data_IF_596703161937
#
_entry.id   IF_596703161937
#
_cell.length_a   1.000
_cell.length_b   1.000
_cell.length_c   1.000
_cell.angle_alpha   90.00
_cell.angle_beta   90.00
_cell.angle_gamma   90.00
#
_symmetry.space_group_name_H-M   'P 1'
#
loop_
_entity.id
_entity.type
_entity.pdbx_description
1 polymer ?
#
# COMPACT_ATOMS: atom_id res chain seq x y z
N UNK A 1 -11.24 -8.96 8.00
CA UNK A 1 -11.75 -7.33 7.45
C UNK A 1 -11.46 -7.51 6.02
N UNK A 2 -12.61 -6.57 5.09
CA UNK A 2 -11.89 -6.43 3.86
C UNK A 2 -11.13 -5.25 3.51
N UNK A 3 -10.41 -4.16 4.69
CA UNK A 3 -9.78 -3.59 4.33
C UNK A 3 -8.87 -3.00 5.80
N UNK A 4 -7.47 -2.58 5.95
CA UNK A 4 -7.00 -2.58 7.15
C UNK A 4 -6.98 -1.23 7.44
N UNK A 5 -6.78 -1.60 8.95
CA UNK A 5 -7.04 -0.50 10.02
C UNK A 5 -5.31 -0.38 10.63
N UNK A 6 -4.72 0.66 10.77
CA UNK A 6 -3.50 1.06 11.13
C UNK A 6 -3.64 1.90 12.60
N UNK A 7 -3.08 2.18 13.55
CA UNK A 7 -3.21 2.95 14.57
C UNK A 7 -1.63 2.96 14.68
N UNK A 8 -1.37 4.71 14.14
CA UNK A 8 -0.39 5.30 14.75
C UNK A 8 -0.53 5.68 16.28
N UNK A 9 -0.45 5.48 16.95
CA UNK A 9 -0.54 5.61 18.72
C UNK A 9 0.72 6.14 19.06
N UNK A 10 0.84 7.05 20.22
CA UNK A 10 1.93 7.27 21.02
C UNK A 10 1.63 6.80 22.02
N UNK A 11 2.54 6.11 22.59
CA UNK A 11 2.87 4.86 24.05
C UNK A 11 2.49 5.44 25.45
N UNK A 12 1.97 6.63 25.17
CA UNK A 12 1.36 7.80 26.19
C UNK A 12 0.98 9.09 25.61
N UNK A 13 -0.03 8.72 25.52
CA UNK A 13 -0.91 9.68 24.51
C UNK A 13 -1.19 11.15 26.02
N UNK A 14 -1.08 12.37 25.88
CA UNK A 14 -1.45 13.19 26.45
C UNK A 14 -2.79 13.70 25.98
N UNK A 15 -3.70 13.61 24.61
CA UNK A 15 -4.14 13.73 23.90
C UNK A 15 -4.73 12.46 23.28
N UNK A 16 -5.89 11.28 24.12
CA UNK A 16 -6.54 10.44 23.67
C UNK A 16 -7.49 10.39 22.29
N UNK A 17 -8.33 11.65 21.84
CA UNK A 17 -8.95 11.48 20.23
C UNK A 17 -7.98 11.51 19.25
N UNK A 18 -8.28 10.57 18.22
CA UNK A 18 -7.68 10.00 16.90
C UNK A 18 -8.56 11.18 16.00
N UNK A 19 -7.40 11.33 15.03
CA UNK A 19 -7.40 11.74 13.86
C UNK A 19 -7.63 10.08 12.78
N UNK A 20 -8.85 10.30 12.20
CA UNK A 20 -9.19 8.85 11.50
C UNK A 20 -8.91 9.58 10.23
N UNK A 21 -7.67 8.84 9.47
CA UNK A 21 -7.61 9.00 8.25
C UNK A 21 -7.90 8.15 6.65
N UNK A 22 -8.51 8.17 6.24
CA UNK A 22 -9.47 7.47 5.26
C UNK A 22 -9.11 7.44 3.99
N UNK A 23 -8.42 6.25 2.72
CA UNK A 23 -8.44 6.44 1.24
C UNK A 23 -8.57 5.56 0.88
N UNK A 24 -8.60 5.35 -0.74
CA UNK A 24 -9.37 4.16 -1.36
C UNK A 24 -10.66 3.79 -1.69
N UNK A 25 -11.34 4.74 -1.33
CA UNK A 25 -12.97 4.61 -1.55
C UNK A 25 -13.19 4.34 -2.77
N UNK A 26 -12.43 4.67 -3.81
CA UNK A 26 -12.39 4.37 -5.19
C UNK A 26 -10.92 3.81 -5.88
N UNK A 27 -10.65 2.93 -6.49
CA UNK A 27 -9.68 2.31 -6.56
C UNK A 27 -8.60 2.57 -7.48
N UNK A 28 -9.37 3.98 -8.51
CA UNK A 28 -9.02 4.44 -10.00
C UNK A 28 -8.10 6.08 -9.06
N UNK A 29 -8.27 5.95 -7.59
CA UNK A 29 -8.13 7.44 -7.15
C UNK A 29 -6.30 7.36 -6.36
N UNK A 30 -5.03 7.07 -7.20
CA UNK A 30 -3.85 6.47 -6.11
C UNK A 30 -3.30 7.75 -5.25
N UNK A 31 -3.49 9.02 -5.54
CA UNK A 31 -2.92 9.95 -4.41
C UNK A 31 -3.33 9.47 -3.40
N UNK A 32 -4.48 9.01 -2.37
CA UNK A 32 -5.20 9.18 -1.29
C UNK A 32 -4.70 8.17 -0.83
N UNK A 33 -4.01 6.36 -1.17
CA UNK A 33 -3.88 5.58 -0.38
C UNK A 33 -2.53 5.02 -0.81
N UNK A 34 -1.78 6.16 -2.13
CA UNK A 34 -0.45 5.93 -1.70
C UNK A 34 0.30 6.85 -0.20
N UNK A 35 -0.41 8.15 -0.09
CA UNK A 35 -0.17 9.65 1.02
C UNK A 35 -0.08 8.16 2.25
N UNK A 36 -1.45 7.76 2.20
CA UNK A 36 -1.65 6.72 3.66
C UNK A 36 -0.45 6.26 3.63
N UNK A 37 -0.26 5.17 3.01
CA UNK A 37 0.61 4.11 2.82
C UNK A 37 2.38 4.86 3.07
N UNK A 38 2.64 5.88 2.93
CA UNK A 38 3.44 6.80 3.33
C UNK A 38 3.61 7.34 4.68
N UNK A 39 2.43 7.54 4.98
CA UNK A 39 2.22 7.83 6.65
C UNK A 39 2.41 6.54 7.20
N UNK A 40 1.88 5.52 6.42
CA UNK A 40 1.85 4.28 7.99
C UNK A 40 3.71 4.16 8.23
N UNK A 41 4.15 3.85 6.67
CA UNK A 41 5.77 3.47 6.92
C UNK A 41 6.75 4.38 7.75
N UNK A 42 6.61 5.97 7.28
CA UNK A 42 7.42 6.97 7.15
C UNK A 42 6.76 7.81 8.16
N UNK A 43 6.04 8.12 9.04
CA UNK A 43 5.93 9.10 10.09
C UNK A 43 5.30 8.42 11.36
N UNK A 44 6.01 9.03 12.66
CA UNK A 44 5.83 8.11 13.94
C UNK A 44 5.29 9.24 14.97
N UNK A 45 3.93 9.15 15.30
CA UNK A 45 3.27 9.85 16.09
C UNK A 45 3.83 9.79 17.92
N UNK A 46 4.30 10.67 18.13
CA UNK A 46 4.90 10.66 19.84
C UNK A 46 4.12 11.33 20.61
N UNK A 47 2.93 11.71 20.35
CA UNK A 47 1.67 12.64 21.14
C UNK A 47 0.16 12.88 20.81
N UNK A 48 -0.58 12.19 20.63
CA UNK A 48 -1.86 11.81 20.17
C UNK A 48 -2.20 10.35 19.32
N UNK A 49 -2.92 9.91 18.40
CA UNK A 49 -3.27 9.04 18.03
C UNK A 49 -3.95 9.36 16.42
N UNK A 50 -3.83 8.64 15.47
CA UNK A 50 -3.54 8.52 14.22
C UNK A 50 -4.30 7.57 13.76
N UNK A 51 -5.38 7.58 13.21
CA UNK A 51 -5.92 5.74 12.20
C UNK A 51 -6.43 5.58 11.15
N UNK A 52 -5.61 4.50 10.55
CA UNK A 52 -5.61 5.22 9.16
C UNK A 52 -6.25 3.91 8.48
N UNK A 53 -6.72 3.83 7.38
CA UNK A 53 -7.53 3.16 6.53
C UNK A 53 -6.95 3.27 5.15
N UNK A 54 -6.29 2.75 4.74
CA UNK A 54 -5.05 2.87 3.57
C UNK A 54 -6.26 2.56 2.73
N UNK A 55 -6.90 1.47 2.03
CA UNK A 55 -7.49 0.49 1.00
C UNK A 55 -9.13 0.33 1.27
N UNK A 56 -9.68 1.45 1.23
CA UNK A 56 -10.97 1.35 2.02
C UNK A 56 -11.83 0.03 0.88
N UNK A 57 -11.63 0.59 -0.65
CA UNK A 57 -12.01 -0.42 -1.41
C UNK A 57 -10.95 -1.43 -2.22
N UNK A 58 -10.44 -1.89 -1.29
CA UNK A 58 -9.41 -3.11 -2.11
C UNK A 58 -9.69 -3.34 -3.21
N UNK A 59 -10.69 -4.00 -3.09
CA UNK A 59 -11.32 -5.16 -4.42
C UNK A 59 -10.99 -3.92 -5.74
N UNK A 60 -11.54 -2.85 -5.20
CA UNK A 60 -12.05 -1.69 -6.67
C UNK A 60 -10.03 -1.14 -6.73
N UNK A 61 -9.38 -0.78 -5.91
CA UNK A 61 -7.87 -0.90 -6.05
C UNK A 61 -7.19 -1.99 -7.13
N UNK A 62 -7.69 -3.17 -6.69
CA UNK A 62 -6.39 -4.40 -7.78
C UNK A 62 -7.08 -4.10 -8.94
N UNK A 63 -8.40 -3.72 -9.18
CA UNK A 63 -8.83 -3.59 -10.60
C UNK A 63 -8.24 -2.46 -11.48
N UNK A 64 -7.70 -1.40 -10.56
CA UNK A 64 -7.62 0.12 -11.11
C UNK A 64 -9.49 0.54 -11.50
N UNK A 65 -10.30 0.30 -10.97
CA UNK A 65 -12.02 0.80 -11.40
C UNK A 65 -12.14 1.76 -10.01
N UNK A 66 -12.61 2.71 -10.54
CA UNK A 66 -13.35 3.88 -9.65
C UNK A 66 -14.14 2.87 -8.38
N UNK A 67 -14.99 1.88 -8.66
CA UNK A 67 -15.80 1.24 -7.65
C UNK A 67 -16.68 -0.03 -8.39
N UNK A 68 -16.19 -1.15 -8.50
CA UNK A 68 -16.60 -2.54 -9.16
C UNK A 68 -18.03 -2.54 -8.83
N UNK A 69 -18.61 -2.17 -7.71
CA UNK A 69 -19.67 -2.89 -7.08
C UNK A 69 -20.48 -0.83 -7.25
N UNK A 70 -19.96 -0.36 -7.84
CA UNK A 70 -20.79 1.19 -7.98
C UNK A 70 -19.81 2.09 -7.02
N UNK A 71 -20.67 3.46 -6.93
CA UNK A 71 -19.95 4.42 -5.98
C UNK A 71 -20.11 4.28 -4.52
N UNK A 72 -18.73 3.15 -3.78
CA UNK A 72 -19.11 3.27 -2.37
C UNK A 72 -19.30 4.58 -1.86
N UNK A 73 -19.05 5.69 -2.24
CA UNK A 73 -18.70 6.99 -1.53
C UNK A 73 -20.66 7.36 -1.82
N UNK A 74 -21.38 6.37 -2.12
CA UNK A 74 -23.02 6.84 -2.18
C UNK A 74 -23.72 5.79 -1.15
N UNK A 75 -22.69 4.82 -0.78
CA UNK A 75 -23.35 3.95 0.07
C UNK A 75 -23.74 3.96 1.78
N UNK A 76 -23.50 5.15 2.43
CA UNK A 76 -23.63 5.36 3.79
C UNK A 76 -24.87 5.92 4.39
N UNK A 77 -26.09 6.04 3.26
CA UNK A 77 -26.92 6.67 4.21
C UNK A 77 -27.91 4.64 4.03
N UNK A 78 -29.39 4.58 3.81
CA UNK A 78 -29.51 3.51 3.76
C UNK A 78 -29.17 2.71 2.66
N UNK A 79 -28.66 1.64 2.90
CA UNK A 79 -28.11 0.59 1.84
C UNK A 79 -28.49 -1.13 2.06
N UNK A 80 -28.75 -1.79 1.06
CA UNK A 80 -29.24 -2.89 1.03
C UNK A 80 -28.29 -4.17 1.14
N UNK A 81 -29.15 -5.01 2.42
CA UNK A 81 -28.30 -6.35 2.97
C UNK A 81 -27.43 -7.11 2.04
N UNK A 82 -28.49 -7.21 0.73
CA UNK A 82 -27.72 -7.57 -0.44
C UNK A 82 -26.43 -7.08 -1.14
N UNK A 83 -26.02 -5.82 -0.87
CA UNK A 83 -25.27 -5.40 -1.03
C UNK A 83 -24.05 -5.78 -1.15
N UNK A 84 -22.68 -6.43 -2.63
CA UNK A 84 -21.49 -7.20 -2.20
C UNK A 84 -20.06 -6.24 -1.13
N UNK A 85 -21.04 -4.52 -1.10
CA UNK A 85 -20.14 -3.86 -0.10
C UNK A 85 -21.05 -3.50 0.98
N UNK A 86 -21.79 -4.37 1.44
CA UNK A 86 -22.47 -3.68 2.82
C UNK A 86 -21.71 -3.81 4.07
N UNK A 87 -21.15 -5.11 4.44
CA UNK A 87 -20.39 -5.43 5.18
C UNK A 87 -19.33 -4.63 5.45
N UNK A 88 -18.47 -4.25 4.33
CA UNK A 88 -17.49 -3.38 4.08
C UNK A 88 -17.61 -1.67 4.88
N UNK A 89 -18.98 -1.42 4.33
CA UNK A 89 -20.04 -0.65 4.62
C UNK A 89 -20.01 -0.30 6.20
N UNK A 90 -20.36 -1.26 6.65
CA UNK A 90 -20.94 -1.25 7.99
C UNK A 90 -19.62 -1.10 9.25
N UNK A 91 -18.56 -2.06 8.46
CA UNK A 91 -17.15 -2.28 9.57
C UNK A 91 -16.55 -0.74 9.55
N UNK A 92 -16.22 0.10 8.46
CA UNK A 92 -15.85 1.43 8.75
C UNK A 92 -16.76 2.16 9.23
N UNK A 93 -18.44 2.25 8.85
CA UNK A 93 -18.98 3.41 9.80
C UNK A 93 -18.46 2.72 11.81
N UNK A 94 -18.68 1.55 11.72
CA UNK A 94 -18.06 1.60 13.61
C UNK A 94 -17.10 2.11 13.69
N UNK A 95 -15.84 1.99 12.87
CA UNK A 95 -14.52 2.69 12.84
C UNK A 95 -15.15 4.32 13.18
N UNK A 96 -15.70 5.06 12.37
CA UNK A 96 -16.24 6.52 12.09
C UNK A 96 -17.20 6.65 13.70
N UNK A 97 -17.54 5.55 13.75
CA UNK A 97 -18.76 5.89 15.18
C UNK A 97 -17.40 6.11 16.24
N UNK A 98 -16.50 5.23 16.76
CA UNK A 98 -15.60 5.15 17.95
C UNK A 98 -15.42 6.18 18.92
N UNK A 99 -15.35 6.15 19.76
CA UNK A 99 -15.77 7.13 20.66
C UNK A 99 -14.31 8.17 20.57
N UNK A 100 -13.34 7.67 20.24
CA UNK A 100 -11.90 8.21 20.17
C UNK A 100 -11.75 8.81 19.11
N UNK A 101 -12.61 8.49 18.25
CA UNK A 101 -12.40 9.17 16.51
C UNK A 101 -13.24 10.36 16.66
N UNK A 102 -12.24 11.90 16.71
CA UNK A 102 -13.06 13.00 16.73
C UNK A 102 -13.67 13.77 15.54
N UNK A 103 -11.81 13.37 15.00
CA UNK A 103 -11.43 14.23 13.48
C UNK A 103 -11.68 12.95 12.19
N UNK A 104 -11.94 13.37 10.81
CA UNK A 104 -11.90 12.22 10.00
C UNK A 104 -11.27 13.04 8.70
N UNK A 105 -10.26 12.51 8.44
CA UNK A 105 -9.80 13.24 6.83
C UNK A 105 -9.75 11.85 5.71
N UNK A 106 -10.39 12.65 5.24
CA UNK A 106 -11.01 11.83 3.81
C UNK A 106 -10.11 11.55 2.63
N UNK A 107 -9.47 11.06 1.93
CA UNK A 107 -8.24 11.76 0.74
C UNK A 107 -9.34 10.83 -0.32
N UNK A 108 -9.20 11.70 -1.20
CA UNK A 108 -9.53 11.43 -3.07
C UNK A 108 -8.55 12.44 -4.26
N UNK A 109 -9.19 11.44 -5.42
CA UNK A 109 -8.19 12.26 -6.20
C UNK A 109 -9.17 13.30 -7.31
N UNK A 110 -9.62 13.95 -7.30
CA UNK A 110 -10.36 14.88 -7.94
C UNK A 110 -10.41 15.51 -9.16
N UNK A 111 -11.45 15.51 -10.19
CA UNK A 111 -10.80 15.96 -11.51
C UNK A 111 -10.96 17.61 -11.86
N UNK A 112 -9.97 18.32 -12.43
CA UNK A 112 -9.62 19.58 -12.67
C UNK A 112 -8.27 20.39 -11.80
N UNK A 113 -9.52 21.42 -11.44
CA UNK A 113 -8.94 22.38 -10.28
C UNK A 113 -10.09 22.91 -9.78
N UNK A 114 -10.83 23.11 -8.67
CA UNK A 114 -12.17 23.69 -8.34
C UNK A 114 -11.68 25.08 -8.40
N UNK A 115 -12.39 26.10 -8.44
CA UNK A 115 -12.63 27.20 -9.02
C UNK A 115 -13.94 28.09 -8.23
N UNK A 116 -14.20 28.79 -7.70
CA UNK A 116 -15.74 29.37 -7.21
C UNK A 116 -16.35 29.92 -8.31
N UNK A 117 -15.55 30.19 -9.48
CA UNK A 117 -16.25 31.05 -11.10
C UNK A 117 -15.83 30.19 -11.88
N UNK A 118 -16.42 30.14 -12.77
CA UNK A 118 -15.75 29.61 -13.88
C UNK A 118 -14.62 30.40 -15.02
N UNK A 119 -13.94 29.69 -15.29
CA UNK A 119 -12.37 30.16 -15.73
C UNK A 119 -12.05 29.65 -16.96
N UNK A 120 -12.35 28.14 -16.94
CA UNK A 120 -12.34 27.50 -18.07
C UNK A 120 -12.73 26.09 -17.94
N UNK A 121 -12.72 25.09 -19.06
CA UNK A 121 -13.25 23.79 -18.29
C UNK A 121 -12.26 22.74 -17.22
N UNK A 122 -11.25 23.61 -17.24
CA UNK A 122 -10.40 22.74 -16.15
C UNK A 122 -10.21 23.69 -14.89
N UNK A 123 -10.82 24.72 -14.54
CA UNK A 123 -10.38 25.86 -13.55
C UNK A 123 -11.89 25.93 -13.72
N UNK A 124 -13.03 25.02 -13.09
CA UNK A 124 -14.39 25.69 -12.15
C UNK A 124 -14.99 25.35 -11.33
N UNK A 125 -16.32 25.55 -10.41
CA UNK A 125 -17.18 25.40 -10.40
C UNK A 125 -17.37 23.46 -9.58
N UNK A 126 -17.30 23.03 -10.76
CA UNK A 126 -18.02 21.85 -11.05
C UNK A 126 -16.18 20.68 -10.89
N UNK A 127 -15.33 21.47 -10.64
CA UNK A 127 -14.17 20.17 -10.52
C UNK A 127 -14.04 20.16 -8.95
N UNK A 128 -13.16 19.18 -8.91
CA UNK A 128 -13.13 19.09 -7.60
C UNK A 128 -11.68 18.69 -7.07
N UNK A 129 -10.59 18.85 -8.15
CA UNK A 129 -9.00 18.68 -7.22
C UNK A 129 -8.44 20.16 -7.10
N UNK A 130 -8.16 19.66 -5.85
CA UNK A 130 -7.34 21.04 -4.90
C UNK A 130 -8.01 21.85 -4.34
N UNK A 131 -9.14 20.75 -3.47
CA UNK A 131 -10.13 21.34 -2.73
C UNK A 131 -9.99 20.39 -1.46
N UNK A 132 -9.87 21.54 -0.32
CA UNK A 132 -10.51 20.53 1.05
C UNK A 132 -12.15 20.77 1.30
N UNK A 133 -12.53 20.02 1.24
CA UNK A 133 -13.97 19.68 1.04
C UNK A 133 -14.87 19.86 2.86
N UNK A 134 -15.55 20.35 2.84
CA UNK A 134 -16.73 20.32 4.00
C UNK A 134 -18.38 20.24 3.92
N UNK A 135 -19.36 19.60 4.30
CA UNK A 135 -20.31 19.38 4.80
C UNK A 135 -21.48 20.00 4.59
N UNK A 136 -20.93 21.24 5.33
CA UNK A 136 -21.43 22.48 6.76
C UNK A 136 -20.31 23.22 6.99
N UNK A 137 -20.83 24.59 6.99
CA UNK A 137 -19.80 25.37 8.08
C UNK A 137 -19.71 25.43 9.79
N UNK A 138 -21.14 24.94 10.11
CA UNK A 138 -20.92 24.58 11.38
C UNK A 138 -21.61 23.03 11.75
N UNK A 139 -20.62 22.53 12.65
CA UNK A 139 -21.59 21.45 13.09
C UNK A 139 -22.24 21.25 14.35
N UNK A 140 -21.85 22.31 15.30
CA UNK A 140 -22.99 23.17 16.62
C UNK A 140 -22.83 24.36 16.55
N UNK A 141 -23.59 24.83 17.96
CA UNK A 141 -23.28 25.87 18.23
C UNK A 141 -21.79 26.86 18.67
N UNK A 142 -20.21 25.68 18.76
CA UNK A 142 -19.34 26.30 19.13
C UNK A 142 -18.33 25.63 18.31
N UNK A 143 -18.31 24.32 17.80
CA UNK A 143 -17.53 24.14 16.38
C UNK A 143 -17.68 24.73 14.94
N UNK A 144 -16.47 25.76 14.71
CA UNK A 144 -16.55 26.00 13.62
C UNK A 144 -15.42 24.77 12.55
N UNK A 145 -16.19 24.11 11.61
CA UNK A 145 -15.63 23.19 10.36
C UNK A 145 -14.55 24.48 9.16
N UNK A 146 -15.18 25.57 9.03
CA UNK A 146 -14.38 26.61 8.54
C UNK A 146 -12.91 26.75 8.96
N UNK A 147 -12.95 27.11 10.18
CA UNK A 147 -11.76 27.15 11.35
C UNK A 147 -10.45 26.53 11.47
N UNK A 148 -10.92 24.87 10.92
CA UNK A 148 -10.02 23.89 11.00
C UNK A 148 -9.74 23.57 9.45
N UNK A 149 -10.69 23.36 8.64
CA UNK A 149 -10.38 23.20 7.24
C UNK A 149 -9.46 24.70 6.60
N UNK A 150 -9.85 25.66 6.99
CA UNK A 150 -9.15 27.23 6.52
C UNK A 150 -7.68 26.80 7.54
N UNK A 151 -7.20 26.37 8.16
CA UNK A 151 -6.06 26.33 8.77
C UNK A 151 -5.13 25.47 7.68
N UNK A 152 -6.00 24.42 7.58
CA UNK A 152 -5.54 22.97 6.88
C UNK A 152 -5.01 23.50 5.52
N UNK A 153 -5.60 24.56 4.76
CA UNK A 153 -5.38 24.71 3.50
C UNK A 153 -4.38 25.90 3.66
N UNK A 154 -4.45 26.68 4.51
CA UNK A 154 -3.25 27.67 4.87
C UNK A 154 -2.02 26.75 4.90
N UNK A 155 -1.87 25.76 5.58
CA UNK A 155 -0.91 25.10 5.66
C UNK A 155 -0.59 24.69 4.09
N UNK A 156 -1.40 23.93 3.64
CA UNK A 156 -1.39 23.65 2.49
C UNK A 156 -1.07 24.78 1.33
N UNK A 157 -1.20 25.70 1.27
CA UNK A 157 -1.20 27.10 0.23
C UNK A 157 0.42 27.61 0.54
N UNK A 158 0.62 27.48 2.30
CA UNK A 158 2.02 28.04 2.27
C UNK A 158 2.96 27.07 1.70
N UNK A 159 2.79 26.15 1.43
CA UNK A 159 3.58 25.15 0.53
C UNK A 159 3.09 24.76 -0.80
N UNK A 160 3.07 25.28 -1.51
CA UNK A 160 2.45 25.11 -3.13
C UNK A 160 3.45 24.89 -4.05
N UNK A 161 3.59 23.58 -4.83
CA UNK A 161 4.28 23.41 -5.72
C UNK A 161 4.35 25.08 -6.50
N UNK A 162 3.27 25.42 -6.99
CA UNK A 162 2.66 26.54 -8.55
C UNK A 162 1.74 26.43 -7.82
N UNK A 163 1.28 27.99 -8.27
CA UNK A 163 0.39 28.61 -8.01
C UNK A 163 -0.97 28.61 -8.21
N UNK A 164 -1.41 27.81 -9.37
CA UNK A 164 -2.36 27.34 -10.18
C UNK A 164 -2.82 26.05 -8.82
N UNK A 165 -2.25 25.30 -8.67
CA UNK A 165 -2.65 24.63 -7.26
C UNK A 165 -2.84 24.78 -6.27
N UNK A 166 -2.93 25.91 -5.93
CA UNK A 166 -4.02 26.56 -4.62
C UNK A 166 -4.89 26.27 -4.25
N UNK A 167 -4.91 25.48 -3.24
CA UNK A 167 -6.04 25.15 -2.38
C UNK A 167 -7.19 26.15 -2.33
N UNK A 168 -8.37 25.70 -2.07
CA UNK A 168 -9.77 26.33 -1.79
C UNK A 168 -10.32 25.97 -0.76
N UNK A 169 -11.15 26.19 0.11
CA UNK A 169 -11.97 25.37 0.92
C UNK A 169 -13.40 24.85 0.14
N UNK A 170 -14.36 24.17 -0.10
CA UNK A 170 -15.71 23.87 -0.79
C UNK A 170 -16.40 23.24 0.09
N UNK A 171 -17.32 24.07 0.47
CA UNK A 171 -18.95 23.68 1.76
C UNK A 171 -19.63 23.26 0.66
N UNK A 172 -19.98 21.46 0.41
CA UNK A 172 -21.35 21.54 -0.30
C UNK A 172 -22.51 22.12 0.31
N UNK A 173 -22.65 22.54 1.62
CA UNK A 173 -23.87 22.52 2.08
C UNK A 173 -24.48 21.88 1.91
N UNK A 174 -24.22 20.20 2.44
CA UNK A 174 -24.76 18.75 2.24
C UNK A 174 -26.55 18.74 2.05
N UNK A 175 -26.97 19.35 3.54
CA UNK A 175 -28.14 19.37 4.64
C UNK A 175 -29.14 20.34 3.87
N UNK A 176 -28.59 21.33 2.89
CA UNK A 176 -29.54 21.71 2.21
C UNK A 176 -29.76 21.59 0.63
N UNK A 177 -29.27 20.89 0.59
CA UNK A 177 -30.03 19.78 -0.89
C UNK A 177 -29.48 19.05 -1.83
N UNK A 178 -27.97 18.88 -1.17
CA UNK A 178 -27.08 17.85 -2.03
C UNK A 178 -27.25 16.39 -2.01
N UNK A 179 -28.48 16.03 -2.35
CA UNK A 179 -29.02 14.26 -2.38
C UNK A 179 -27.70 13.25 -2.81
N UNK A 180 -27.07 13.60 -3.66
CA UNK A 180 -25.69 12.63 -3.87
C UNK A 180 -24.74 12.67 -2.51
N UNK A 181 -24.20 14.04 -1.58
CA UNK A 181 -23.40 13.86 -0.71
C UNK A 181 -24.29 13.72 0.32
N UNK A 182 -25.50 13.74 0.59
CA UNK A 182 -26.16 13.04 1.93
C UNK A 182 -25.96 11.74 1.84
N UNK A 183 -25.78 10.85 0.83
CA UNK A 183 -24.86 9.48 1.03
C UNK A 183 -23.78 9.31 1.07
N UNK A 184 -22.89 10.26 1.24
CA UNK A 184 -21.34 9.82 1.57
C UNK A 184 -21.25 9.59 2.78
N UNK A 185 -19.23 9.34 2.58
CA UNK A 185 -19.21 9.05 4.12
C UNK A 185 -18.57 10.36 5.12
N UNK A 186 -18.68 11.51 4.65
CA UNK A 186 -18.41 12.38 5.63
C UNK A 186 -19.77 12.99 5.87
N UNK A 187 -20.52 13.08 5.27
CA UNK A 187 -22.10 13.39 5.39
C UNK A 187 -22.56 12.26 6.92
N UNK A 188 -22.35 11.63 6.30
CA UNK A 188 -22.46 10.64 7.16
C UNK A 188 -21.81 10.56 9.00
N UNK A 189 -20.58 11.15 8.72
CA UNK A 189 -19.47 10.83 10.31
C UNK A 189 -20.35 12.79 10.45
N UNK A 190 -20.60 13.42 9.83
CA UNK A 190 -21.27 14.39 10.01
C UNK A 190 -22.62 14.78 11.19
N UNK A 191 -22.98 13.90 10.32
CA UNK A 191 -25.05 13.64 10.84
C UNK A 191 -24.56 12.86 12.14
N UNK A 192 -23.88 12.35 12.34
CA UNK A 192 -23.12 11.44 13.96
C UNK A 192 -22.02 12.59 14.49
N UNK A 193 -22.21 13.65 14.29
CA UNK A 193 -21.27 14.67 15.73
C UNK A 193 -19.76 14.51 15.65
N UNK A 194 -19.52 13.86 14.12
CA UNK A 194 -17.77 13.82 13.87
C UNK A 194 -17.41 14.79 13.15
N UNK A 195 -16.23 16.05 13.55
CA UNK A 195 -16.01 16.81 12.48
C UNK A 195 -15.33 15.90 11.10
N UNK A 196 -16.14 15.93 9.92
CA UNK A 196 -15.33 15.26 8.91
C UNK A 196 -14.74 16.25 7.66
N UNK A 197 -13.56 15.99 7.21
CA UNK A 197 -13.25 16.61 5.86
C UNK A 197 -12.74 15.84 4.77
N UNK A 198 -13.09 16.28 3.60
CA UNK A 198 -12.37 15.62 2.73
C UNK A 198 -11.13 16.47 2.12
N UNK A 199 -10.21 16.03 1.41
CA UNK A 199 -9.08 16.60 0.39
C UNK A 199 -9.22 15.88 -0.68
N UNK A 200 -8.97 16.92 -1.56
CA UNK A 200 -9.28 16.48 -3.22
C UNK A 200 -8.17 16.66 -3.71
N UNK A 201 -6.85 16.15 -4.03
CA UNK A 201 -5.90 16.17 -5.31
C UNK A 201 -6.42 16.36 -6.62
N UNK A 202 -5.69 17.22 -7.59
CA UNK A 202 -6.27 16.89 -8.69
C UNK A 202 -5.82 15.60 -9.23
N UNK A 203 -6.57 15.06 -9.62
CA UNK A 203 -6.38 13.97 -11.33
C UNK A 203 -5.58 14.22 -12.76
N UNK A 204 -5.33 16.25 -12.51
CA UNK A 204 -4.46 16.54 -13.60
C UNK A 204 -2.92 16.55 -12.81
N UNK A 205 -2.75 16.37 -11.76
CA UNK A 205 -0.89 16.42 -11.56
C UNK A 205 -0.71 14.93 -11.59
N UNK A 206 0.78 15.05 -11.51
CA UNK A 206 1.43 13.41 -11.51
C UNK A 206 1.37 12.82 -10.14
N UNK A 207 1.52 11.78 -9.68
CA UNK A 207 1.29 11.10 -8.64
C UNK A 207 1.89 11.48 -7.10
N UNK A 208 3.33 11.95 -7.55
CA UNK A 208 3.87 12.16 -6.39
C UNK A 208 3.56 13.62 -6.20
N UNK A 209 2.76 14.38 -6.80
CA UNK A 209 2.39 15.75 -6.76
C UNK A 209 0.96 15.45 -5.58
N UNK A 210 -0.06 14.65 -5.84
CA UNK A 210 -1.14 14.24 -5.52
C UNK A 210 -0.61 13.71 -4.11
N UNK A 211 0.17 13.16 -4.36
CA UNK A 211 0.66 12.36 -2.77
C UNK A 211 1.32 13.67 -2.09
N UNK A 212 2.08 14.81 -2.23
CA UNK A 212 2.82 15.45 -1.91
C UNK A 212 0.93 16.60 -0.90
N UNK A 213 0.10 16.78 -2.04
CA UNK A 213 -0.64 17.67 -1.24
C UNK A 213 -2.08 17.07 -0.32
N UNK A 214 -1.44 15.57 -1.06
CA UNK A 214 -2.43 14.62 0.91
C UNK A 214 -1.96 14.73 2.06
N UNK A 215 -0.04 14.61 1.88
CA UNK A 215 0.78 14.87 3.14
C UNK A 215 0.59 15.79 3.84
N UNK A 216 0.53 17.02 2.82
CA UNK A 216 0.13 18.28 3.40
C UNK A 216 -0.86 18.62 4.34
N UNK A 217 -2.21 18.00 3.27
CA UNK A 217 -3.62 18.26 4.16
C UNK A 217 -3.68 17.09 5.59
N UNK A 218 -2.95 16.09 5.47
CA UNK A 218 -2.47 14.95 6.68
C UNK A 218 -1.77 15.50 7.54
N UNK A 219 -0.67 16.51 7.63
CA UNK A 219 0.02 16.86 8.47
C UNK A 219 -0.86 18.71 8.98
N UNK A 220 -1.56 19.06 7.92
CA UNK A 220 -2.37 20.04 8.32
C UNK A 220 -3.49 20.02 9.27
N UNK A 221 -3.76 18.71 9.17
CA UNK A 221 -4.96 18.48 10.38
C UNK A 221 -4.49 18.10 11.52
N UNK A 222 -3.27 16.89 11.11
CA UNK A 222 -2.61 16.65 12.50
C UNK A 222 -1.88 18.12 13.45
N UNK A 223 -1.83 18.79 13.21
CA UNK A 223 -0.78 19.99 13.60
C UNK A 223 -2.40 21.14 14.21
N UNK A 224 -3.67 20.90 13.61
CA UNK A 224 -4.49 21.62 13.96
C UNK A 224 -5.57 20.55 15.63
N UNK A 225 -4.35 19.89 15.58
CA UNK A 225 -5.14 19.16 16.48
C UNK A 225 -4.09 18.57 17.66
N UNK A 226 -3.04 19.69 17.54
CA UNK A 226 -2.04 19.28 18.28
C UNK A 226 -0.89 17.93 18.59
N UNK A 227 -1.37 16.99 17.68
CA UNK A 227 -0.80 15.71 17.56
C UNK A 227 0.78 15.85 17.02
N UNK A 228 2.03 15.76 17.56
CA UNK A 228 3.25 15.98 16.93
C UNK A 228 3.45 14.45 17.15
N UNK A 229 4.17 14.84 15.99
CA UNK A 229 4.41 13.25 14.64
C UNK A 229 5.96 13.92 14.32
N UNK A 230 6.99 13.14 13.62
CA UNK A 230 8.10 13.57 12.96
C UNK A 230 7.99 12.46 11.43
N UNK A 231 8.66 12.39 10.55
CA UNK A 231 9.01 12.11 9.68
C UNK A 231 10.20 12.00 9.03
N UNK A 232 11.17 10.69 8.65
CA UNK A 232 11.80 10.20 8.04
C UNK A 232 12.69 10.83 7.33
N UNK A 233 11.99 11.48 6.12
CA UNK A 233 12.28 12.21 5.06
C UNK A 233 12.07 13.55 4.60
N UNK A 234 12.00 14.27 3.57
CA UNK A 234 11.95 15.61 3.69
C UNK A 234 10.45 16.07 2.45
N UNK A 235 9.70 16.59 3.03
CA UNK A 235 8.48 16.71 2.16
C UNK A 235 8.67 17.39 1.20
N UNK A 236 9.21 16.50 -0.36
CA UNK A 236 9.30 17.51 -1.74
C UNK A 236 8.84 15.93 -2.32
N UNK A 237 9.07 16.33 -3.56
CA UNK A 237 8.84 15.66 -4.96
C UNK A 237 9.75 14.49 -5.19
N UNK A 238 10.69 14.73 -4.96
CA UNK A 238 11.67 13.90 -5.06
C UNK A 238 12.05 12.47 -4.07
N UNK A 239 11.90 13.01 -2.98
CA UNK A 239 11.65 12.49 -1.66
C UNK A 239 10.20 11.62 -2.13
N UNK A 240 9.43 11.76 -2.45
CA UNK A 240 7.71 11.45 -2.51
C UNK A 240 7.73 10.16 -3.70
N UNK A 241 8.77 10.64 -4.79
CA UNK A 241 9.33 9.87 -6.12
C UNK A 241 9.90 8.40 -5.37
N UNK A 242 11.07 8.26 -4.91
CA UNK A 242 11.55 7.66 -4.15
C UNK A 242 10.94 6.94 -3.29
N UNK A 243 9.90 7.35 -2.25
CA UNK A 243 9.23 6.78 -1.73
C UNK A 243 7.97 5.47 -2.19
N UNK A 244 7.29 6.13 -3.09
CA UNK A 244 6.22 5.56 -3.72
C UNK A 244 7.37 4.24 -4.28
N UNK A 245 8.47 4.04 -5.04
CA UNK A 245 8.68 3.54 -5.91
C UNK A 245 9.98 2.34 -4.88
N UNK A 246 9.45 2.77 -3.13
CA UNK A 246 10.84 2.07 -2.16
C UNK A 246 11.81 1.20 -2.78
N UNK A 247 12.82 1.26 -2.49
CA UNK A 247 13.97 -0.18 -3.06
C UNK A 247 13.29 -1.46 -1.99
N UNK A 248 13.46 -1.05 -0.59
CA UNK A 248 12.89 -1.80 0.88
C UNK A 248 11.82 -3.54 0.05
N UNK A 249 10.81 -2.68 -0.88
CA UNK A 249 9.45 -2.93 -1.11
C UNK A 249 9.62 -4.54 -1.54
N UNK A 250 8.78 -5.14 -0.15
CA UNK A 250 9.11 -6.80 -0.42
C UNK A 250 7.36 -7.50 -0.41
N UNK A 251 7.09 -8.53 -0.61
CA UNK A 251 6.29 -9.58 0.06
C UNK A 251 6.63 -10.78 0.05
N UNK A 252 6.29 -11.39 1.82
CA UNK A 252 6.25 -12.65 1.84
C UNK A 252 5.33 -13.47 1.52
N UNK A 253 5.33 -14.59 1.25
CA UNK A 253 4.33 -15.56 0.40
C UNK A 253 4.52 -16.93 1.61
N UNK A 254 4.00 -17.29 2.07
CA UNK A 254 3.69 -18.59 3.14
C UNK A 254 4.91 -18.73 3.93
N UNK A 255 5.44 -17.96 4.37
CA UNK A 255 6.17 -17.66 5.24
C UNK A 255 7.36 -18.04 4.74
N UNK A 256 8.27 -18.69 3.88
CA UNK A 256 9.03 -19.57 3.01
C UNK A 256 9.69 -19.39 1.91
N UNK A 257 9.13 -17.85 1.59
CA UNK A 257 9.10 -17.21 -0.09
C UNK A 257 9.44 -15.51 0.66
N UNK A 258 10.10 -14.96 0.58
CA UNK A 258 10.44 -13.36 0.38
C UNK A 258 10.77 -13.17 -0.70
N UNK A 259 10.23 -12.33 -1.43
CA UNK A 259 10.34 -11.36 -2.62
C UNK A 259 10.25 -10.02 -2.92
N UNK A 260 11.57 -9.48 -3.13
CA UNK A 260 12.03 -8.21 -3.81
C UNK A 260 11.55 -7.91 -4.86
N UNK A 261 10.79 -6.53 -4.52
CA UNK A 261 9.46 -6.17 -5.57
C UNK A 261 10.23 -5.38 -6.33
N UNK A 262 11.36 -4.04 -5.69
CA UNK A 262 11.62 -3.08 -6.68
C UNK A 262 12.70 -3.85 -7.59
N UNK A 263 12.85 -3.20 -8.74
CA UNK A 263 12.99 -3.43 -9.79
C UNK A 263 12.73 -4.79 -10.14
N UNK A 264 12.10 -5.54 -9.87
CA UNK A 264 11.55 -7.16 -10.35
C UNK A 264 11.31 -6.90 -12.10
N UNK A 265 11.57 -7.95 -12.48
CA UNK A 265 11.02 -8.51 -14.07
C UNK A 265 9.38 -8.46 -14.06
N UNK A 266 9.27 -8.22 -14.83
CA UNK A 266 7.54 -8.11 -14.94
C UNK A 266 7.13 -9.25 -14.97
N UNK A 267 7.73 -10.77 -15.10
CA UNK A 267 7.33 -12.18 -15.17
C UNK A 267 8.07 -12.82 -14.88
N UNK A 268 8.30 -13.88 -13.68
CA UNK A 268 8.61 -14.72 -13.24
C UNK A 268 8.19 -16.30 -13.51
N UNK A 269 8.77 -17.21 -14.36
CA UNK A 269 8.02 -18.24 -14.54
C UNK A 269 8.58 -19.07 -13.88
N UNK A 270 7.38 -20.16 -13.58
CA UNK A 270 7.91 -21.68 -12.58
C UNK A 270 7.59 -20.91 -11.63
N UNK A 271 6.78 -20.20 -10.96
CA UNK A 271 7.14 -19.52 -9.79
C UNK A 271 6.25 -20.64 -8.38
N UNK A 272 7.14 -21.01 -7.43
CA UNK A 272 6.43 -22.14 -6.84
C UNK A 272 4.89 -21.75 -5.84
N UNK A 273 4.19 -22.02 -6.19
CA UNK A 273 2.71 -21.74 -5.50
C UNK A 273 1.84 -22.56 -4.97
N UNK A 274 0.97 -22.71 -3.80
CA UNK A 274 0.02 -23.79 -3.64
C UNK A 274 -1.51 -23.68 -4.21
N UNK A 275 -2.34 -24.19 -4.86
CA UNK A 275 -3.66 -24.35 -5.05
C UNK A 275 -4.38 -23.41 -4.00
N UNK A 276 -4.49 -23.77 -2.87
CA UNK A 276 -5.21 -22.92 -1.41
C UNK A 276 -4.25 -22.60 -0.70
N UNK A 277 -4.83 -22.26 0.20
CA UNK A 277 -3.98 -21.84 1.79
C UNK A 277 -2.69 -20.69 1.05
N UNK A 278 -2.87 -19.75 0.20
CA UNK A 278 -2.09 -19.06 -0.25
C UNK A 278 -2.01 -17.96 1.22
N UNK A 279 -1.43 -17.57 2.06
CA UNK A 279 -0.94 -16.74 2.60
C UNK A 279 0.31 -15.66 2.38
N UNK A 280 -0.35 -14.31 2.81
CA UNK A 280 1.11 -13.09 2.74
C UNK A 280 1.26 -11.84 3.38
N UNK A 281 2.41 -11.70 3.52
CA UNK A 281 2.32 -10.25 4.12
C UNK A 281 3.47 -8.98 3.54
N UNK A 282 3.57 -8.50 3.16
CA UNK A 282 3.99 -6.96 2.91
C UNK A 282 4.61 -6.09 4.16
N UNK A 283 5.72 -5.48 3.79
CA UNK A 283 6.07 -4.30 4.38
C UNK A 283 5.51 -3.30 4.11
N UNK A 284 4.37 -2.85 2.99
CA UNK A 284 3.83 -2.31 2.77
C UNK A 284 2.44 -2.06 2.64
N UNK A 285 1.74 -1.17 3.12
CA UNK A 285 0.47 -1.66 3.61
C UNK A 285 -0.58 -1.72 2.43
N UNK A 286 -0.12 -1.68 1.16
CA UNK A 286 -0.89 -1.19 -0.21
C UNK A 286 -0.33 -2.37 -1.34
N UNK A 287 0.57 -3.06 -0.91
CA UNK A 287 1.15 -4.19 -1.59
C UNK A 287 0.31 -5.92 -1.70
N UNK A 288 -0.31 -6.18 -2.68
CA UNK A 288 -0.95 -7.21 -2.92
C UNK A 288 -0.89 -8.03 -3.87
N UNK A 289 -0.39 -9.55 -3.11
CA UNK A 289 -0.62 -10.96 -4.08
C UNK A 289 -2.39 -10.99 -4.17
N UNK A 290 -2.87 -11.38 -5.56
CA UNK A 290 -4.00 -11.92 -5.58
C UNK A 290 -4.26 -12.78 -7.35
N UNK A 291 -4.64 -14.13 -7.08
CA UNK A 291 -5.25 -14.90 -8.41
C UNK A 291 -5.81 -14.13 -9.59
N UNK A 292 -4.87 -14.21 -10.43
CA UNK A 292 -5.55 -13.89 -11.99
C UNK A 292 -5.90 -14.31 -13.28
N UNK A 293 -6.48 -15.16 -13.46
CA UNK A 293 -7.28 -16.48 -14.27
C UNK A 293 -6.22 -17.53 -13.80
N UNK A 294 -5.44 -17.85 -14.79
CA UNK A 294 -4.58 -18.70 -14.33
C UNK A 294 -3.31 -18.36 -13.67
N UNK A 295 -2.48 -17.25 -13.63
CA UNK A 295 -1.83 -16.56 -12.94
C UNK A 295 -1.81 -15.98 -11.64
N UNK A 296 -1.16 -15.31 -11.18
CA UNK A 296 -0.83 -14.57 -9.93
C UNK A 296 -0.60 -13.26 -10.35
N UNK A 297 -0.66 -12.01 -9.59
CA UNK A 297 -0.12 -10.69 -9.26
C UNK A 297 0.23 -10.47 -8.66
N UNK A 298 1.43 -9.88 -8.30
CA UNK A 298 1.36 -8.76 -7.34
C UNK A 298 1.19 -7.30 -7.44
N UNK A 299 1.00 -6.04 -7.16
CA UNK A 299 0.79 -4.95 -7.09
C UNK A 299 1.09 -4.08 -6.30
N UNK A 300 1.39 -2.68 -6.65
CA UNK A 300 1.85 -1.62 -5.17
C UNK A 300 0.39 -0.97 -5.59
N UNK A 301 -0.45 -0.91 -4.97
CA UNK A 301 -1.86 0.17 -5.25
C UNK A 301 -2.12 -0.08 -6.84
N UNK A 302 -2.20 1.11 -7.91
CA UNK A 302 -2.49 0.82 -9.22
C UNK A 302 -1.83 0.08 -10.21
N UNK A 303 -0.25 0.24 -9.38
CA UNK A 303 1.06 -0.50 -10.31
C UNK A 303 1.56 -1.97 -10.13
N UNK A 304 0.76 -2.30 -11.47
CA UNK A 304 1.49 -4.07 -11.46
C UNK A 304 2.71 -4.46 -11.61
N UNK A 305 3.31 -4.69 -10.81
CA UNK A 305 4.76 -5.15 -9.88
C UNK A 305 5.33 -6.33 -11.01
N UNK A 306 4.81 -7.67 -11.05
CA UNK A 306 4.95 -8.49 -11.52
C UNK A 306 3.77 -9.71 -11.48
N UNK A 307 3.92 -10.75 -12.65
CA UNK A 307 2.92 -11.26 -13.41
C UNK A 307 4.12 -12.99 -12.63
N UNK A 308 3.23 -13.69 -11.60
CA UNK A 308 4.22 -15.41 -11.47
C UNK A 308 3.31 -15.89 -11.98
N UNK A 309 3.83 -16.80 -13.20
CA UNK A 309 3.74 -18.00 -13.66
C UNK A 309 3.51 -19.03 -12.43
N UNK A 310 2.51 -19.46 -12.74
CA UNK A 310 2.51 -20.74 -10.90
C UNK A 310 3.17 -22.16 -11.36
N UNK A 311 4.05 -22.68 -10.74
CA UNK A 311 4.39 -24.11 -10.50
C UNK A 311 3.58 -24.59 -9.62
N UNK A 312 2.22 -25.54 -9.51
CA UNK A 312 1.63 -25.57 -8.65
C UNK A 312 2.36 -27.03 -7.82
N UNK A 313 2.27 -27.18 -6.52
CA UNK A 313 3.36 -27.70 -5.93
C UNK A 313 2.43 -28.19 -4.17
N UNK A 314 2.97 -28.70 -3.28
CA UNK A 314 2.54 -29.35 -2.41
C UNK A 314 4.27 -28.32 -1.30
N UNK A 315 3.70 -27.48 -0.33
CA UNK A 315 4.43 -27.13 0.28
C UNK A 315 5.10 -27.97 1.79
N UNK A 316 6.53 -28.05 2.20
CA UNK A 316 6.88 -28.61 2.90
C UNK A 316 7.32 -27.58 4.29
N UNK A 317 7.11 -27.38 5.68
CA UNK A 317 7.65 -26.78 5.79
C UNK A 317 8.36 -26.97 7.53
N UNK A 318 9.21 -28.21 7.08
CA UNK A 318 10.45 -28.64 7.89
C UNK A 318 11.60 -28.07 7.83
N UNK A 319 11.64 -27.67 6.53
CA UNK A 319 13.42 -26.71 6.85
C UNK A 319 13.15 -25.30 7.26
N UNK A 320 13.67 -25.31 8.24
CA UNK A 320 13.87 -23.74 8.95
C UNK A 320 15.24 -22.78 8.34
N UNK A 321 15.93 -23.85 8.52
CA UNK A 321 17.35 -23.14 7.95
C UNK A 321 17.98 -24.29 6.93
N UNK A 322 19.17 -23.28 6.66
CA UNK A 322 20.19 -23.93 5.50
C UNK A 322 21.39 -23.44 5.84
N UNK A 323 22.91 -24.20 6.26
CA UNK A 323 23.78 -24.14 6.37
C UNK A 323 24.51 -23.47 4.62
N UNK A 324 24.36 -22.18 4.67
CA UNK A 324 25.48 -21.74 3.29
C UNK A 324 26.90 -21.20 3.12
N UNK A 325 27.89 -21.71 2.48
CA UNK A 325 29.14 -20.98 2.29
C UNK A 325 28.88 -20.05 1.39
N UNK A 326 28.95 -18.51 2.10
CA UNK A 326 28.71 -17.37 1.31
C UNK A 326 30.71 -17.33 1.11
N UNK A 327 31.18 -16.54 0.48
CA UNK A 327 32.44 -15.98 0.11
C UNK A 327 33.41 -16.44 1.38
N UNK A 328 33.74 -17.75 1.55
CA UNK A 328 34.26 -18.86 2.31
C UNK A 328 33.78 -18.53 4.01
N UNK A 329 32.54 -17.87 3.89
CA UNK A 329 32.12 -18.75 5.03
C UNK A 329 30.91 -18.91 5.58
N UNK A 330 30.96 -20.08 6.49
CA UNK A 330 30.01 -20.74 6.30
C UNK A 330 29.13 -19.89 7.40
N UNK A 331 27.47 -19.74 6.94
CA UNK A 331 26.45 -19.17 7.44
C UNK A 331 25.42 -19.62 7.60
N UNK A 332 24.32 -20.20 9.19
CA UNK A 332 23.06 -20.56 8.75
C UNK A 332 22.21 -19.91 8.27
N UNK A 333 21.17 -20.23 7.24
CA UNK A 333 20.78 -18.85 7.07
C UNK A 333 18.97 -19.56 7.32
N UNK A 334 17.95 -19.18 7.62
CA UNK A 334 16.61 -19.02 7.83
C UNK A 334 16.27 -19.01 6.33
N UNK A 335 15.23 -19.94 5.75
CA UNK A 335 14.32 -19.86 4.51
C UNK A 335 13.57 -18.82 4.30
N UNK A 336 13.41 -18.43 3.04
CA UNK A 336 12.59 -17.30 2.88
C UNK A 336 13.21 -16.23 3.01
N UNK A 337 14.52 -16.28 2.55
CA UNK A 337 14.94 -14.50 2.88
C UNK A 337 15.85 -14.15 1.87
N UNK A 338 16.43 -12.61 1.70
CA UNK A 338 16.99 -12.73 0.74
C UNK A 338 18.82 -12.34 1.65
N UNK A 339 19.77 -12.65 0.80
CA UNK A 339 21.38 -12.89 1.18
C UNK A 339 21.78 -12.04 0.29
N UNK A 340 22.77 -11.59 0.49
CA UNK A 340 23.86 -10.63 -0.45
C UNK A 340 25.07 -11.43 -0.31
N UNK A 341 25.73 -11.82 -1.61
CA UNK A 341 27.04 -11.80 -1.99
C UNK A 341 28.41 -11.39 -2.83
N UNK A 342 28.84 -11.48 -2.48
CA UNK A 342 29.89 -10.88 -3.29
C UNK A 342 30.63 -11.11 -4.04
N UNK A 343 30.83 -12.47 -4.05
CA UNK A 343 31.81 -13.16 -5.52
C UNK A 343 31.41 -14.88 -5.81
N UNK A 344 30.58 -15.55 -4.26
CA UNK A 344 30.40 -17.23 -4.71
C UNK A 344 29.70 -17.32 -3.43
N UNK A 345 28.78 -18.49 -3.65
CA UNK A 345 28.12 -19.20 -2.79
C UNK A 345 28.12 -20.74 -3.01
N UNK A 346 27.96 -21.63 -2.19
CA UNK A 346 27.57 -22.95 -2.31
C UNK A 346 26.61 -23.48 -0.96
N UNK A 347 25.86 -24.38 -1.65
CA UNK A 347 25.49 -24.89 -0.71
C UNK A 347 25.97 -26.52 -0.05
N UNK A 348 26.10 -26.67 0.78
CA UNK A 348 26.89 -28.06 1.60
C UNK A 348 25.81 -29.16 1.35
N UNK A 349 26.01 -30.40 1.67
CA UNK A 349 25.22 -31.59 1.43
C UNK A 349 24.17 -31.40 2.37
N UNK A 350 22.62 -31.68 2.07
CA UNK A 350 21.77 -31.92 3.22
C UNK A 350 20.09 -33.14 2.91
N UNK A 351 19.37 -33.24 3.45
CA UNK A 351 18.53 -34.45 2.78
C UNK A 351 17.35 -33.53 2.19
N UNK A 352 17.78 -32.56 1.25
CA UNK A 352 17.09 -31.70 0.72
C UNK A 352 17.23 -31.94 -1.02
N UNK A 353 16.48 -31.69 -2.10
CA UNK A 353 16.72 -31.62 -3.93
C UNK A 353 17.01 -29.82 -3.39
N UNK A 354 18.20 -29.25 -4.27
CA UNK A 354 17.96 -27.91 -4.15
C UNK A 354 18.50 -27.56 -5.73
N UNK A 355 17.81 -26.42 -6.39
CA UNK A 355 17.39 -26.04 -7.84
C UNK A 355 18.06 -24.76 -7.47
N UNK A 356 19.01 -23.99 -8.09
CA UNK A 356 19.85 -23.14 -8.28
C UNK A 356 19.05 -22.37 -9.84
N UNK A 357 18.16 -21.84 -9.53
CA UNK A 357 17.67 -21.14 -10.57
C UNK A 357 18.37 -20.32 -11.43
N UNK A 358 18.60 -21.11 -12.75
CA UNK A 358 19.67 -20.16 -13.49
C UNK A 358 21.23 -21.05 -14.13
N UNK A 359 21.21 -21.83 -13.27
CA UNK A 359 22.65 -22.71 -12.62
C UNK A 359 22.06 -23.93 -13.61
N UNK A 360 22.88 -24.48 -14.99
CA UNK A 360 22.49 -26.14 -15.09
C UNK A 360 24.22 -27.20 -15.88
N UNK A 361 23.86 -27.93 -15.19
CA UNK A 361 25.06 -28.85 -15.32
C UNK A 361 24.71 -30.34 -15.93
N UNK A 362 25.45 -30.73 -16.60
CA UNK A 362 24.65 -32.18 -17.38
C UNK A 362 24.87 -33.04 -16.44
N UNK A 363 23.68 -33.89 -16.15
CA UNK A 363 23.84 -35.17 -14.77
C UNK A 363 24.07 -34.66 -14.05
N UNK A 364 23.23 -33.72 -13.26
CA UNK A 364 23.39 -32.77 -12.03
C UNK A 364 21.61 -32.96 -11.72
N UNK A 365 21.63 -34.03 -10.58
CA UNK A 365 19.54 -33.47 -10.29
C UNK A 365 19.63 -32.60 -9.16
N UNK A 366 20.79 -32.51 -8.58
CA UNK A 366 21.02 -31.55 -7.09
C UNK A 366 22.07 -30.95 -6.72
N UNK A 367 21.87 -29.54 -6.70
CA UNK A 367 23.42 -28.46 -6.49
C UNK A 367 23.80 -28.28 -5.81
N UNK A 368 23.68 -29.26 -4.71
CA UNK A 368 24.42 -29.39 -3.51
C UNK A 368 25.87 -29.58 -3.73
N UNK A 369 26.46 -29.05 -3.34
CA UNK A 369 28.01 -29.19 -2.74
C UNK A 369 28.75 -28.72 -4.17
N UNK A 370 27.76 -27.88 -4.74
CA UNK A 370 28.43 -27.21 -5.88
C UNK A 370 29.03 -25.26 -5.70
N UNK A 371 30.37 -24.89 -5.78
CA UNK A 371 30.18 -23.63 -5.73
C UNK A 371 29.90 -22.57 -7.11
N UNK A 372 28.89 -21.80 -6.65
CA UNK A 372 28.13 -21.39 -7.89
C UNK A 372 28.50 -19.86 -7.91
N UNK A 373 29.14 -18.86 -9.17
CA UNK A 373 29.85 -17.41 -9.18
C UNK A 373 28.27 -16.73 -10.04
N UNK A 374 28.16 -15.61 -10.46
CA UNK A 374 27.48 -14.82 -10.90
C UNK A 374 27.51 -15.28 -12.57
N UNK A 375 28.44 -15.58 -13.07
CA UNK A 375 29.23 -15.84 -14.08
C UNK A 375 28.37 -17.15 -14.71
N UNK A 376 28.06 -18.21 -13.45
CA UNK A 376 27.94 -19.08 -13.91
C UNK A 376 26.06 -19.33 -14.57
N UNK A 377 25.24 -18.54 -13.60
CA UNK A 377 24.19 -18.17 -13.81
C UNK A 377 23.77 -17.52 -15.20
N UNK A 378 22.79 -17.77 -16.18
CA UNK A 378 22.29 -17.55 -17.16
C UNK A 378 20.99 -15.80 -16.85
N UNK A 379 21.70 -14.91 -17.29
CA UNK A 379 20.58 -13.81 -16.47
C UNK A 379 19.58 -14.08 -17.01
N UNK A 380 19.05 -14.34 -17.34
CA UNK A 380 17.35 -14.70 -18.40
C UNK A 380 16.14 -14.94 -17.00
N UNK A 381 17.29 -16.24 -16.05
CA UNK A 381 16.66 -16.36 -15.04
C UNK A 381 17.52 -15.77 -13.58
N UNK A 382 17.50 -14.60 -13.62
CA UNK A 382 17.38 -13.74 -12.57
C UNK A 382 16.04 -13.24 -12.44
N UNK A 383 15.72 -12.95 -11.32
CA UNK A 383 14.13 -12.23 -11.41
C UNK A 383 14.24 -10.73 -10.94
N UNK A 384 15.52 -10.22 -11.22
CA UNK A 384 15.68 -8.60 -11.31
C UNK A 384 16.16 -7.95 -12.66
N UNK A 385 15.67 -6.65 -13.48
CA UNK A 385 16.40 -6.15 -14.41
C UNK A 385 18.04 -6.12 -14.65
N UNK A 386 18.33 -5.89 -13.37
CA UNK A 386 19.99 -5.95 -13.09
C UNK A 386 20.72 -7.47 -13.39
N UNK A 387 19.89 -8.21 -13.40
CA UNK A 387 20.20 -9.73 -13.75
C UNK A 387 21.37 -10.07 -12.31
N UNK A 388 20.52 -9.62 -11.40
CA UNK A 388 21.69 -9.51 -9.79
C UNK A 388 21.27 -10.87 -8.78
N UNK A 389 19.64 -10.90 -9.03
CA UNK A 389 18.99 -12.03 -7.93
C UNK A 389 17.92 -12.95 -8.82
N UNK A 390 19.01 -14.44 -8.19
CA UNK A 390 18.47 -15.60 -8.49
C UNK A 390 17.83 -16.44 -7.37
N UNK A 391 17.11 -17.44 -7.89
CA UNK A 391 16.53 -18.10 -6.74
C UNK A 391 17.09 -19.13 -6.61
N UNK A 392 17.35 -19.97 -5.14
CA UNK A 392 17.69 -21.23 -5.08
C UNK A 392 16.75 -21.68 -4.12
N UNK A 393 15.98 -22.84 -4.83
CA UNK A 393 14.63 -23.43 -4.17
C UNK A 393 15.19 -24.70 -3.96
N UNK A 394 14.42 -25.29 -2.68
CA UNK A 394 14.79 -26.23 -1.70
C UNK A 394 13.27 -27.23 -1.95
N UNK A 395 13.51 -28.70 -2.03
CA UNK A 395 12.47 -29.41 -2.44
C UNK A 395 12.69 -30.73 -1.63
N UNK A 396 11.56 -31.06 -0.84
CA UNK A 396 11.48 -32.45 -0.24
C UNK A 396 10.96 -33.53 -0.82
N UNK A 397 12.46 -34.50 -1.02
CA UNK A 397 12.02 -35.75 -1.54
C UNK A 397 11.18 -37.07 -1.07
N UNK A 398 10.26 -37.48 -1.13
CA UNK A 398 9.37 -38.89 -1.02
C UNK A 398 9.88 -39.80 -2.12
N UNK A 399 10.07 -41.05 -1.68
CA UNK A 399 9.95 -41.52 -2.44
C UNK A 399 8.87 -42.38 -3.43
N UNK A 400 8.51 -42.41 -4.22
CA UNK A 400 7.55 -42.41 -5.13
C UNK A 400 5.97 -40.85 -5.09
N UNK A 401 6.45 -40.17 -4.39
CA UNK A 401 5.79 -39.08 -3.76
C UNK A 401 6.59 -37.78 -5.52
N UNK A 402 5.78 -36.61 -5.35
CA UNK A 402 6.28 -35.29 -6.08
C UNK A 402 6.92 -34.76 -5.16
N UNK A 403 8.12 -33.90 -5.44
CA UNK A 403 8.90 -33.09 -4.99
C UNK A 403 7.36 -32.03 -4.34
N UNK A 404 8.10 -31.77 -2.75
CA UNK A 404 7.52 -30.80 -1.96
C UNK A 404 8.36 -29.46 -2.13
N UNK A 405 8.04 -28.25 -2.61
CA UNK A 405 8.72 -27.24 -1.59
C UNK A 405 8.65 -27.08 -0.58
N UNK A 406 10.14 -26.52 -0.17
CA UNK A 406 10.39 -26.84 1.19
C UNK A 406 10.92 -25.12 1.42
N UNK A 407 11.02 -24.27 0.82
CA UNK A 407 11.46 -22.69 0.49
C UNK A 407 12.17 -22.18 -0.62
N UNK A 408 12.01 -21.41 -0.46
CA UNK A 408 13.36 -20.34 -1.41
C UNK A 408 14.26 -19.42 -0.46
N UNK A 409 15.26 -19.33 -1.43
CA UNK A 409 16.71 -18.13 -0.73
C UNK A 409 16.50 -17.11 -2.13
N UNK A 410 16.73 -16.30 -2.15
CA UNK A 410 16.80 -15.27 -2.76
C UNK A 410 18.40 -14.59 -2.61
N UNK A 411 19.15 -15.16 -3.52
CA UNK A 411 20.68 -14.54 -3.58
C UNK A 411 21.29 -13.12 -4.97
N UNK A 412 21.44 -12.21 -3.96
CA UNK A 412 21.75 -10.90 -4.74
C UNK A 412 22.68 -10.49 -4.04
N UNK A 413 23.47 -10.72 -6.20
CA UNK A 413 25.20 -10.54 -6.21
C UNK A 413 25.07 -8.60 -6.36
N UNK A 414 26.16 -8.10 -5.20
CA UNK A 414 26.55 -7.07 -4.82
C UNK A 414 27.39 -6.88 -5.81
N UNK A 415 27.70 -5.49 -6.26
CA UNK A 415 29.21 -4.94 -7.44
C UNK A 415 30.16 -5.26 -6.65
#
# INVERSE_FOLDING_TARGET
>A
MNFSLYKLDSNNPSNKPALLVISGIQGDEPGGFNATSILIKHYKVYDGSVWVVPNLNQYSILRNNRGIYGDMNRKFAKLDKSDPEYQIVQDIKKIILDENVIKILHLHDGSGFYREDYINNMLNQNRWGNCSVIDQGTLFEYNDLNDNISQVVEYINGNLLDELHRYRVRNTNTANGDIEQEKSLTYFATINKKMAFANEASKSLPLNQRVYYHLLSIEGMMKSMNIKFERDFNLDIKSIDKLINHEDTNIVINDIIELPLYNIKPVINHFPIQKENIDFYSNTPIVWLFKDEKNYRIKHGNKNLVYLKPFYTEFDYSLKNVNIIIDNNEIEIPIGTIISIKDSFEIPPLPYRVNVIGYYKDGVDSEVGIKIKKKDLMDRFSIDKDNKKYRIEFYKQTKGQKDKFAGMIIVDFKD
#
